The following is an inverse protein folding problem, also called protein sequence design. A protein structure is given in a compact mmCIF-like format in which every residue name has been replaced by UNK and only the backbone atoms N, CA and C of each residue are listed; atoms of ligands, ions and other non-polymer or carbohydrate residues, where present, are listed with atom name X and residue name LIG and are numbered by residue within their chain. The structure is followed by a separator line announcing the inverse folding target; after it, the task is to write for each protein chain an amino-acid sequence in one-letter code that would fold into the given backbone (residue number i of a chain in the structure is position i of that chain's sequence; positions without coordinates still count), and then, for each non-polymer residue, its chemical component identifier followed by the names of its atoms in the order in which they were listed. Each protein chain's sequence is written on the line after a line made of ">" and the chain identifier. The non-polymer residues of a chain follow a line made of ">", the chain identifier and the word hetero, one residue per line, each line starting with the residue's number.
data_IF_922057956987
#
_entry.id   IF_922057956987
#
_cell.length_a   1.000
_cell.length_b   1.000
_cell.length_c   1.000
_cell.angle_alpha   90.00
_cell.angle_beta   90.00
_cell.angle_gamma   90.00
#
_symmetry.space_group_name_H-M   'P 1'
#
loop_
_entity.id
_entity.type
_entity.pdbx_description
1 polymer ?
#
# COMPACT_ATOMS: atom_id res chain seq x y z
N UNK A 1 22.80 -25.03 -11.35
CA UNK A 1 22.28 -25.27 -10.33
C UNK A 1 21.76 -24.08 -9.75
N UNK A 2 21.39 -23.19 -10.31
CA UNK A 2 21.16 -22.02 -9.81
C UNK A 2 19.51 -21.34 -10.37
N UNK A 3 19.12 -22.47 -11.16
CA UNK A 3 17.89 -21.30 -11.93
C UNK A 3 16.84 -22.53 -11.65
N UNK A 4 16.88 -23.43 -11.22
CA UNK A 4 15.25 -24.03 -10.68
C UNK A 4 14.84 -23.86 -9.27
N UNK A 5 16.03 -22.75 -8.70
CA UNK A 5 15.20 -22.66 -7.31
C UNK A 5 14.20 -21.68 -7.69
N UNK A 6 15.29 -19.91 -8.25
CA UNK A 6 14.38 -18.78 -8.37
C UNK A 6 12.93 -19.08 -9.53
N UNK A 7 12.84 -20.28 -10.36
CA UNK A 7 11.53 -20.43 -10.85
C UNK A 7 10.50 -21.23 -10.00
N UNK A 8 11.09 -21.69 -8.82
CA UNK A 8 9.97 -22.36 -7.70
C UNK A 8 9.73 -21.06 -6.66
N UNK A 9 10.39 -20.44 -6.36
CA UNK A 9 9.91 -19.51 -5.37
C UNK A 9 9.02 -18.23 -5.98
N UNK A 10 9.55 -17.83 -7.14
CA UNK A 10 8.66 -17.13 -8.30
C UNK A 10 7.04 -17.85 -9.01
N UNK A 11 6.70 -19.15 -8.59
CA UNK A 11 6.09 -19.52 -9.18
C UNK A 11 4.87 -19.98 -8.19
N UNK A 12 5.83 -19.91 -6.61
CA UNK A 12 5.19 -20.58 -5.02
C UNK A 12 4.48 -19.13 -5.15
N UNK A 13 4.77 -17.60 -4.96
CA UNK A 13 4.88 -16.26 -5.11
C UNK A 13 3.54 -16.23 -5.79
N UNK A 14 3.64 -16.24 -6.78
CA UNK A 14 2.52 -16.31 -7.82
C UNK A 14 1.10 -17.21 -7.89
N UNK A 15 1.41 -17.95 -7.25
CA UNK A 15 -0.12 -19.20 -6.74
C UNK A 15 -0.17 -18.33 -5.46
N UNK A 16 0.35 -17.83 -4.21
CA UNK A 16 -0.08 -16.96 -2.92
C UNK A 16 -1.10 -15.77 -3.99
N UNK A 17 -0.50 -15.25 -4.94
CA UNK A 17 -0.73 -13.78 -5.14
C UNK A 17 -2.22 -13.95 -6.03
N UNK A 18 -3.07 -15.36 -6.32
CA UNK A 18 -4.14 -15.61 -7.08
C UNK A 18 -5.08 -15.65 -5.61
N UNK A 19 -4.57 -16.07 -4.35
CA UNK A 19 -5.61 -15.85 -3.27
C UNK A 19 -6.26 -14.37 -2.76
N UNK A 20 -5.39 -13.91 -3.23
CA UNK A 20 -5.86 -12.11 -2.48
C UNK A 20 -6.76 -11.95 -3.37
N UNK A 21 -7.80 -11.50 -2.94
CA UNK A 21 -8.63 -10.74 -3.63
C UNK A 21 -9.15 -9.13 -3.62
N UNK A 22 -8.42 -8.78 -4.37
CA UNK A 22 -9.36 -7.46 -5.11
C UNK A 22 -10.13 -7.05 -5.61
N UNK A 23 -10.63 -6.42 -3.86
CA UNK A 23 -12.17 -6.06 -4.55
C UNK A 23 -11.99 -4.60 -5.70
N UNK A 24 -13.07 -4.60 -6.49
CA UNK A 24 -12.87 -3.34 -7.21
C UNK A 24 -13.21 -1.90 -6.77
N UNK A 25 -12.01 -1.42 -6.40
CA UNK A 25 -11.97 0.26 -6.26
C UNK A 25 -13.21 1.15 -6.71
N UNK A 26 -14.22 1.19 -5.75
CA UNK A 26 -15.35 2.02 -6.02
C UNK A 26 -14.93 3.56 -6.20
N UNK A 27 -14.18 3.99 -4.78
CA UNK A 27 -13.59 5.45 -4.95
C UNK A 27 -11.97 5.14 -4.52
N UNK A 28 -11.33 6.64 -5.27
CA UNK A 28 -10.15 6.76 -4.77
C UNK A 28 -9.88 8.52 -4.75
N UNK A 29 -9.56 8.98 -3.67
CA UNK A 29 -9.73 10.15 -3.29
C UNK A 29 -8.26 11.21 -3.00
N UNK A 30 -7.64 11.98 -3.27
CA UNK A 30 -6.60 12.69 -2.23
C UNK A 30 -6.97 13.85 -1.51
N UNK A 31 -6.72 14.42 -0.43
CA UNK A 31 -7.01 15.49 0.41
C UNK A 31 -6.20 16.46 -0.36
N UNK A 32 -5.20 16.28 -0.75
CA UNK A 32 -4.18 17.72 -1.29
C UNK A 32 -4.34 17.69 -2.71
N UNK A 33 -5.12 16.86 -3.29
CA UNK A 33 -5.24 17.32 -4.87
C UNK A 33 -4.55 16.20 -5.83
N UNK A 34 -3.99 15.41 -5.20
CA UNK A 34 -3.49 14.30 -6.06
C UNK A 34 -4.06 13.83 -6.98
N UNK A 35 -3.92 13.15 -8.69
CA UNK A 35 -4.60 12.58 -8.96
C UNK A 35 -4.35 10.80 -9.10
N UNK A 36 -5.42 10.16 -9.22
CA UNK A 36 -5.57 9.26 -8.64
C UNK A 36 -6.08 8.34 -9.94
N UNK A 37 -5.26 7.68 -10.57
CA UNK A 37 -6.21 6.49 -11.79
C UNK A 37 -6.18 5.31 -11.20
N UNK A 38 -7.10 4.22 -11.03
CA UNK A 38 -7.22 3.18 -10.88
C UNK A 38 -6.94 2.66 -12.42
N UNK A 39 -6.42 1.17 -12.25
CA UNK A 39 -5.24 0.73 -13.31
C UNK A 39 -6.32 -0.90 -13.59
N UNK A 40 -6.39 -2.08 -14.41
CA UNK A 40 -6.96 -2.79 -14.89
C UNK A 40 -6.72 -3.89 -14.02
N UNK A 41 -5.13 -3.67 -13.38
CA UNK A 41 -4.96 -4.74 -12.41
C UNK A 41 -4.96 -4.95 -11.11
N UNK A 42 -6.06 -3.46 -10.30
CA UNK A 42 -6.61 -2.88 -9.23
C UNK A 42 -5.44 -2.25 -8.56
N UNK A 43 -4.37 -1.99 -8.99
CA UNK A 43 -3.40 -0.59 -8.66
C UNK A 43 -3.68 0.51 -8.68
N UNK A 44 -3.64 1.50 -8.02
CA UNK A 44 -3.95 3.24 -7.72
C UNK A 44 -2.24 3.72 -8.35
N UNK A 45 -2.23 4.29 -9.59
CA UNK A 45 -0.88 5.00 -10.26
C UNK A 45 -1.79 6.59 -9.62
N UNK A 46 -0.84 7.08 -8.70
CA UNK A 46 -0.71 8.28 -8.23
C UNK A 46 0.29 9.80 -9.19
N UNK A 47 -0.38 10.76 -9.51
CA UNK A 47 0.28 11.79 -10.15
C UNK A 47 -0.56 13.28 -9.78
N UNK A 48 0.05 14.05 -10.52
CA UNK A 48 -0.12 15.54 -10.31
C UNK A 48 0.21 16.12 -9.18
N UNK A 49 -0.41 16.72 -8.26
CA UNK A 49 0.04 17.28 -6.90
C UNK A 49 0.96 16.56 -6.32
N UNK A 50 2.11 16.43 -5.97
CA UNK A 50 2.65 15.49 -4.57
C UNK A 50 3.47 16.81 -3.53
N UNK A 51 2.48 16.93 -2.67
CA UNK A 51 2.59 17.17 -1.39
C UNK A 51 3.92 16.32 -0.47
N UNK A 52 4.40 16.82 0.46
CA UNK A 52 4.96 16.68 1.97
C UNK A 52 4.46 15.64 2.50
N UNK A 53 2.76 15.31 2.56
CA UNK A 53 1.73 14.69 3.63
C UNK A 53 0.48 14.73 2.73
N UNK A 54 -0.25 13.66 2.86
CA UNK A 54 -1.23 13.59 2.32
C UNK A 54 -2.14 12.47 2.70
N UNK A 55 -3.71 12.94 2.30
CA UNK A 55 -4.45 11.50 3.28
C UNK A 55 -5.35 10.85 1.84
N UNK A 56 -5.22 9.94 1.51
CA UNK A 56 -5.72 8.78 0.90
C UNK A 56 -7.52 8.34 1.18
N UNK A 57 -8.31 8.27 0.78
CA UNK A 57 -9.48 7.69 0.82
C UNK A 57 -9.70 6.69 -0.49
N UNK A 58 -9.20 5.68 0.17
CA UNK A 58 -10.26 4.08 -0.75
C UNK A 58 -11.04 3.28 -0.32
N UNK A 59 -12.25 3.84 -1.11
CA UNK A 59 -13.31 2.72 -0.80
C UNK A 59 -13.50 1.44 -1.97
N UNK A 60 -13.28 0.05 -0.88
CA UNK A 60 -12.98 -1.11 -2.10
C UNK A 60 -14.56 -2.02 -1.99
N UNK A 61 -14.68 -2.52 -3.01
CA UNK A 61 -16.46 -3.54 -2.67
C UNK A 61 -15.80 -4.55 -2.16
N UNK A 62 -16.34 -5.13 -1.25
CA UNK A 62 -16.03 -6.47 -0.53
C UNK A 62 -17.37 -7.56 -1.00
N UNK A 63 -16.61 -8.62 -1.26
CA UNK A 63 -17.28 -9.73 -2.06
C UNK A 63 -17.74 -10.56 -0.43
N UNK A 64 -18.92 -10.58 -0.51
CA UNK A 64 -19.66 -11.33 1.35
C UNK A 64 -19.22 -12.71 1.58
N UNK A 65 -17.65 -12.87 2.46
CA UNK A 65 -17.11 -13.65 3.00
C UNK A 65 -16.13 -12.93 4.11
N UNK A 66 -15.82 -13.69 5.09
CA UNK A 66 -14.72 -13.68 5.99
C UNK A 66 -13.50 -12.85 5.57
N UNK A 67 -13.43 -11.77 5.78
CA UNK A 67 -11.92 -10.86 5.87
C UNK A 67 -11.26 -10.84 6.71
N UNK A 68 -10.05 -11.21 7.11
CA UNK A 68 -9.38 -11.22 7.97
C UNK A 68 -8.08 -10.42 7.91
N UNK A 69 -7.18 -10.23 6.65
CA UNK A 69 -6.21 -9.51 6.11
C UNK A 69 -6.47 -8.45 5.11
N UNK A 70 -5.73 -7.20 5.67
CA UNK A 70 -6.14 -5.92 4.44
C UNK A 70 -4.17 -5.78 3.88
N UNK A 71 -3.98 -6.43 2.88
CA UNK A 71 -2.23 -5.67 2.68
C UNK A 71 -2.21 -4.61 1.62
N UNK A 72 -0.92 -3.79 1.88
CA UNK A 72 -0.95 -2.92 1.05
C UNK A 72 0.46 -3.08 0.60
N UNK A 73 0.53 -2.68 -0.79
CA UNK A 73 1.58 -3.04 -1.62
C UNK A 73 1.94 -1.67 -2.73
N UNK A 74 3.19 -1.54 -2.23
CA UNK A 74 4.00 -0.25 -2.94
C UNK A 74 4.68 -0.27 -3.91
N UNK A 75 4.04 -0.23 -5.00
CA UNK A 75 4.79 -0.74 -6.36
C UNK A 75 5.45 0.37 -6.62
N UNK A 76 7.27 -0.42 -7.04
CA UNK A 76 7.90 0.60 -7.48
C UNK A 76 7.58 1.27 -8.88
N UNK A 77 7.95 2.64 -8.92
CA UNK A 77 7.34 3.52 -10.25
C UNK A 77 8.69 4.36 -10.32
N UNK A 78 9.40 4.50 -12.08
CA UNK A 78 10.30 5.00 -12.52
C UNK A 78 9.95 6.17 -12.89
N UNK A 79 10.97 7.35 -12.66
CA UNK A 79 10.56 8.90 -11.97
C UNK A 79 11.32 9.58 -13.56
N UNK A 80 10.98 10.31 -14.16
CA UNK A 80 11.37 11.23 -15.01
C UNK A 80 13.23 10.97 -15.07
N UNK A 81 13.25 11.74 -14.01
CA UNK A 81 14.95 11.61 -13.77
C UNK A 81 15.98 10.19 -14.02
N UNK A 82 15.30 9.11 -13.98
CA UNK A 82 15.26 7.56 -14.16
C UNK A 82 15.57 7.12 -13.19
N UNK A 83 15.22 7.84 -11.72
CA UNK A 83 15.00 6.84 -10.65
C UNK A 83 13.95 6.17 -10.16
N UNK A 84 14.36 5.03 -9.31
CA UNK A 84 12.66 4.41 -8.95
C UNK A 84 12.39 4.15 -7.46
N UNK A 85 11.48 4.44 -7.50
CA UNK A 85 11.31 3.61 -6.12
C UNK A 85 9.68 3.71 -5.98
N UNK A 86 9.14 3.58 -4.38
CA UNK A 86 8.15 3.23 -4.34
C UNK A 86 7.30 4.83 -3.46
N UNK A 87 7.57 5.78 -3.38
CA UNK A 87 7.12 7.09 -2.82
C UNK A 87 6.80 7.86 -4.24
N UNK A 88 6.71 8.80 -4.11
CA UNK A 88 6.43 9.83 -4.63
C UNK A 88 7.51 11.41 -4.64
N UNK A 89 8.41 11.29 -3.96
CA UNK A 89 9.14 12.78 -3.56
C UNK A 89 10.64 11.94 -4.78
N UNK A 90 10.82 12.77 -5.48
CA UNK A 90 12.13 11.85 -6.84
C UNK A 90 13.49 12.38 -5.77
N UNK A 91 13.27 13.33 -4.74
CA UNK A 91 14.93 13.48 -4.01
C UNK A 91 15.35 12.15 -2.73
N UNK A 92 14.12 11.32 -2.81
CA UNK A 92 13.98 10.25 -1.77
C UNK A 92 12.69 9.73 -1.86
N UNK A 93 13.03 8.52 -2.74
CA UNK A 93 11.40 7.45 -3.41
C UNK A 93 11.32 6.62 -2.49
N UNK A 94 11.12 7.09 -1.29
CA UNK A 94 10.81 5.92 -0.20
C UNK A 94 9.68 6.95 0.08
N UNK A 95 8.30 5.99 0.92
CA UNK A 95 6.88 6.35 1.45
C UNK A 95 7.23 6.62 2.75
N UNK A 96 6.38 7.43 3.75
CA UNK A 96 6.06 7.26 4.76
C UNK A 96 5.06 7.05 5.25
N UNK A 97 4.18 6.06 6.06
CA UNK A 97 2.94 5.97 6.10
C UNK A 97 2.62 6.02 7.30
N UNK A 98 2.07 7.02 8.11
CA UNK A 98 1.75 7.65 9.43
C UNK A 98 0.60 7.02 10.13
N UNK A 99 -0.31 7.04 8.79
CA UNK A 99 -1.77 6.09 9.58
C UNK A 99 -2.36 5.75 8.96
N UNK A 100 -2.84 4.38 9.18
CA UNK A 100 -3.54 3.62 8.74
C UNK A 100 -5.15 3.10 9.35
N UNK A 101 -6.15 3.78 8.96
CA UNK A 101 -7.47 3.63 9.05
C UNK A 101 -8.28 2.85 8.31
N UNK A 102 -9.05 1.56 8.74
CA UNK A 102 -10.16 0.74 8.31
C UNK A 102 -11.50 0.93 8.78
N UNK A 103 -12.59 1.50 7.75
CA UNK A 103 -13.56 1.15 8.24
C UNK A 103 -14.40 0.28 7.34
N UNK A 104 -15.22 -0.57 8.28
CA UNK A 104 -16.27 -1.31 7.29
C UNK A 104 -17.57 -0.46 6.92
N UNK A 105 -17.82 -0.35 5.67
CA UNK A 105 -19.50 0.34 5.41
C UNK A 105 -20.11 -0.53 5.02
N UNK A 106 -21.66 -0.67 5.43
CA UNK A 106 -22.76 -1.68 5.50
C UNK A 106 -24.33 -0.35 5.46
N UNK A 107 -24.21 -0.46 3.65
CA UNK A 107 -25.62 0.66 3.75
C UNK A 107 -25.01 2.13 3.93
N UNK A 108 -25.97 2.67 5.28
CA UNK A 108 -25.14 4.06 5.65
C UNK A 108 -24.44 3.66 6.99
N UNK A 109 -24.81 2.61 7.82
CA UNK A 109 -23.67 1.91 8.59
C UNK A 109 -22.00 2.09 8.39
N UNK A 110 -21.01 2.84 9.40
CA UNK A 110 -19.97 2.59 9.18
C UNK A 110 -19.42 2.63 10.59
N UNK A 111 -18.28 1.47 10.65
CA UNK A 111 -17.75 0.87 11.68
C UNK A 111 -16.36 0.97 11.64
N UNK A 112 -15.77 1.75 12.06
CA UNK A 112 -13.97 1.53 12.63
C UNK A 112 -13.45 0.20 12.83
N UNK A 113 -12.26 -0.34 12.38
CA UNK A 113 -12.25 -1.83 12.63
C UNK A 113 -10.83 -1.62 13.27
N UNK A 114 -10.59 -1.93 14.58
CA UNK A 114 -9.11 -2.27 15.40
C UNK A 114 -8.52 -3.52 14.43
N UNK A 115 -7.02 -2.37 13.63
CA UNK A 115 -6.00 -3.49 13.34
C UNK A 115 -5.34 -3.83 14.83
N UNK A 116 -5.55 -5.18 14.60
CA UNK A 116 -4.09 -6.38 15.79
C UNK A 116 -2.81 -6.50 15.16
N UNK A 117 -2.91 -6.71 14.11
CA UNK A 117 -1.47 -7.72 13.50
C UNK A 117 -0.80 -7.03 12.25
N UNK A 118 0.31 -7.07 12.04
CA UNK A 118 0.66 -6.66 10.96
C UNK A 118 2.14 -7.82 10.82
N UNK A 119 2.63 -7.62 9.65
CA UNK A 119 3.23 -7.92 9.04
C UNK A 119 3.96 -7.00 7.72
N UNK A 120 5.19 -6.78 7.57
CA UNK A 120 5.60 -6.47 6.20
C UNK A 120 7.06 -6.72 5.98
N UNK A 121 7.25 -6.96 4.81
CA UNK A 121 8.29 -7.33 4.41
C UNK A 121 9.69 -7.00 4.23
N UNK A 122 9.20 -5.95 4.76
CA UNK A 122 10.69 -4.62 5.09
C UNK A 122 10.07 -3.53 5.96
N UNK A 123 10.92 -2.88 6.95
CA UNK A 123 10.61 -1.66 7.62
C UNK A 123 12.17 -1.28 7.57
N UNK A 124 11.80 0.09 7.86
CA UNK A 124 13.27 0.96 8.14
C UNK A 124 13.63 1.03 9.47
N UNK A 125 14.47 0.67 9.91
CA UNK A 125 15.19 0.91 11.31
C UNK A 125 14.54 2.27 11.94
N UNK A 126 13.48 2.04 12.61
CA UNK A 126 13.00 3.25 13.65
C UNK A 126 11.51 3.67 13.06
N UNK A 127 10.94 3.18 11.77
CA UNK A 127 10.20 2.72 11.35
C UNK A 127 9.15 1.93 10.88
N UNK A 128 8.82 0.99 12.51
CA UNK A 128 8.43 -0.54 11.44
C UNK A 128 6.45 0.05 11.25
N UNK A 129 6.27 -1.02 10.84
CA UNK A 129 4.54 -1.15 10.00
C UNK A 129 3.65 -1.37 11.39
N UNK A 130 3.83 -1.59 12.54
CA UNK A 130 3.23 -1.05 13.68
C UNK A 130 2.74 0.13 14.13
N UNK A 131 3.67 1.12 13.89
CA UNK A 131 3.87 2.58 13.64
C UNK A 131 2.73 3.25 12.92
N UNK A 132 2.03 2.55 11.61
CA UNK A 132 1.49 3.53 10.67
C UNK A 132 -0.10 2.89 11.39
N UNK A 133 -0.45 2.68 12.53
CA UNK A 133 -1.59 2.22 12.89
C UNK A 133 -1.48 2.40 14.49
N UNK A 134 -0.50 3.15 15.46
CA UNK A 134 -0.62 3.29 16.57
C UNK A 134 -1.08 4.53 17.31
N UNK A 135 -1.61 5.24 16.33
CA UNK A 135 -2.37 6.44 16.24
C UNK A 135 -1.58 7.39 16.66
N UNK A 136 -0.81 7.22 16.62
CA UNK A 136 0.49 8.57 16.39
C UNK A 136 1.01 9.22 14.78
N UNK A 137 0.67 10.26 14.45
CA UNK A 137 0.49 10.30 13.48
C UNK A 137 1.96 10.77 12.72
N UNK A 138 3.34 11.22 13.98
CA UNK A 138 4.30 11.21 13.63
C UNK A 138 5.30 10.24 13.59
N UNK A 139 4.74 9.17 14.21
CA UNK A 139 5.48 7.56 13.88
C UNK A 139 5.16 7.46 12.44
N UNK A 140 5.67 6.20 12.06
CA UNK A 140 5.14 5.38 10.58
C UNK A 140 5.72 4.01 9.96
N UNK A 141 5.72 3.88 9.26
CA UNK A 141 6.30 2.87 8.22
C UNK A 141 6.88 3.14 7.17
N UNK A 142 8.08 2.55 7.24
CA UNK A 142 8.79 3.94 5.56
C UNK A 142 10.11 2.07 5.39
N UNK A 143 10.52 2.25 4.77
CA UNK A 143 10.79 1.32 3.69
C UNK A 143 12.55 1.57 3.05
N UNK A 144 13.19 3.14 3.70
CA UNK A 144 14.78 3.26 3.27
C UNK A 144 15.57 2.67 4.04
N UNK A 145 16.70 1.50 3.39
CA UNK A 145 16.88 1.82 1.95
C UNK A 145 16.80 1.05 0.96
N UNK A 146 15.53 -0.04 1.16
CA UNK A 146 15.01 -0.26 -0.20
C UNK A 146 13.47 -0.25 -0.75
N UNK A 147 13.76 1.24 -1.04
CA UNK A 147 12.73 1.94 -1.41
C UNK A 147 13.00 1.16 -3.07
N UNK A 148 13.36 0.61 -3.47
CA UNK A 148 13.44 0.27 -5.04
C UNK A 148 13.14 -1.26 -5.40
N UNK A 149 13.03 -2.11 -4.30
CA UNK A 149 12.81 -3.29 -4.69
C UNK A 149 10.76 -3.55 -4.37
#
# INVERSE_FOLDING_TARGET
>A
MKSQFANADEAAARKEEGDWNFGPIESAMSASGATLTTRNDGSIFFDGVAPAEDVYSLTLRLKPRRHTVLRIEALPAKFTDGKVGVGRNPRDPNFGLSKLEVELLSGQDHRLLKLTGSRADYSQNGWPVTAAFDGDTKTGWAVSPRQRE
#
